data_IF_286144302831
#
_entry.id   IF_286144302831
#
_cell.length_a   1.000
_cell.length_b   1.000
_cell.length_c   1.000
_cell.angle_alpha   90.00
_cell.angle_beta   90.00
_cell.angle_gamma   90.00
#
_symmetry.space_group_name_H-M   'P 1'
#
loop_
_entity.id
_entity.type
_entity.pdbx_description
1 polymer ?
#
# COMPACT_ATOMS: atom_id res chain seq x y z
N UNK A 1 -38.06 50.06 -7.59
CA UNK A 1 -36.95 49.72 -8.25
C UNK A 1 -35.72 50.42 -9.06
N UNK A 2 -34.78 49.96 -8.86
CA UNK A 2 -34.48 48.37 -9.55
C UNK A 2 -33.03 48.18 -8.37
N UNK A 3 -32.95 46.79 -8.53
CA UNK A 3 -32.11 45.60 -8.78
C UNK A 3 -30.80 46.04 -8.21
N UNK A 4 -29.60 45.49 -7.34
CA UNK A 4 -28.65 44.85 -7.63
C UNK A 4 -28.05 43.63 -6.58
N UNK A 5 -28.85 42.60 -7.07
CA UNK A 5 -27.93 41.03 -6.38
C UNK A 5 -27.06 41.13 -7.52
N UNK A 6 -25.70 41.17 -7.13
CA UNK A 6 -24.59 40.45 -8.10
C UNK A 6 -24.31 39.35 -6.81
N UNK A 7 -23.90 38.29 -7.76
CA UNK A 7 -23.86 37.17 -7.11
C UNK A 7 -21.96 36.25 -7.43
N UNK A 8 -22.07 35.43 -6.25
CA UNK A 8 -21.19 33.90 -6.12
C UNK A 8 -19.67 34.51 -6.13
N UNK A 9 -19.26 33.35 -5.27
CA UNK A 9 -17.46 33.50 -5.23
C UNK A 9 -17.86 32.44 -4.13
N UNK A 10 -18.06 31.04 -4.55
CA UNK A 10 -17.78 29.72 -4.00
C UNK A 10 -16.24 29.44 -3.80
N UNK A 11 -15.87 28.71 -2.65
CA UNK A 11 -14.51 28.55 -2.27
C UNK A 11 -15.09 27.24 -1.00
N UNK A 12 -15.33 25.64 -1.78
CA UNK A 12 -15.59 25.09 -0.64
C UNK A 12 -15.12 23.45 -0.88
N UNK A 13 -14.29 23.51 -1.95
CA UNK A 13 -14.15 21.97 -2.84
C UNK A 13 -12.50 21.32 -1.96
N UNK A 14 -11.86 22.46 -1.72
CA UNK A 14 -10.23 22.06 -1.83
C UNK A 14 -9.97 21.15 0.00
N UNK A 15 -10.91 21.40 0.93
CA UNK A 15 -10.38 20.77 1.99
C UNK A 15 -11.04 19.54 2.61
N UNK A 16 -12.07 19.20 1.81
CA UNK A 16 -12.31 18.56 1.67
C UNK A 16 -11.73 16.84 0.65
N UNK A 17 -11.09 17.40 -0.21
CA UNK A 17 -10.66 16.94 -1.10
C UNK A 17 -8.95 16.27 -0.11
N UNK A 18 -8.79 17.37 0.09
CA UNK A 18 -7.59 17.25 0.99
C UNK A 18 -7.34 16.13 2.24
N UNK A 19 -8.18 16.18 3.09
CA UNK A 19 -8.76 15.39 4.24
C UNK A 19 -9.11 13.65 3.67
N UNK A 20 -9.55 13.88 2.49
CA UNK A 20 -10.32 12.30 2.00
C UNK A 20 -9.11 11.54 1.30
N UNK A 21 -7.78 12.32 0.64
CA UNK A 21 -6.97 11.80 0.47
C UNK A 21 -5.88 11.16 1.48
N UNK A 22 -5.83 11.78 2.44
CA UNK A 22 -5.13 11.62 3.80
C UNK A 22 -5.69 10.49 4.71
N UNK A 23 -6.60 10.57 4.73
CA UNK A 23 -7.54 9.11 4.75
C UNK A 23 -6.80 7.81 4.38
N UNK A 24 -7.35 7.78 2.83
CA UNK A 24 -6.62 7.18 1.77
C UNK A 24 -4.93 6.71 2.33
N UNK A 25 -4.49 7.54 2.28
CA UNK A 25 -3.13 7.31 2.39
C UNK A 25 -2.93 6.59 4.11
N UNK A 26 -4.13 7.48 5.06
CA UNK A 26 -3.77 6.57 6.76
C UNK A 26 -3.88 4.95 6.04
N UNK A 27 -4.97 4.83 5.44
CA UNK A 27 -5.47 3.27 5.23
C UNK A 27 -4.37 2.46 4.36
N UNK A 28 -3.60 2.91 3.96
CA UNK A 28 -2.85 2.42 3.08
C UNK A 28 -1.63 2.06 3.47
N UNK A 29 -1.51 3.01 4.68
CA UNK A 29 -0.40 2.73 5.50
C UNK A 29 -0.70 1.21 6.54
N UNK A 30 -1.78 1.17 7.33
CA UNK A 30 -1.86 0.05 8.43
C UNK A 30 -2.48 -1.07 7.33
N UNK A 31 -2.82 -1.19 5.70
CA UNK A 31 -3.04 -1.81 5.27
C UNK A 31 -2.06 -2.71 4.74
N UNK A 32 -0.70 -2.00 4.34
CA UNK A 32 0.32 -2.62 4.15
C UNK A 32 1.29 -3.21 5.44
N UNK A 33 1.56 -2.54 5.99
CA UNK A 33 1.83 -2.93 7.38
C UNK A 33 1.26 -4.46 7.81
N UNK A 34 -0.06 -4.10 7.90
CA UNK A 34 -0.96 -5.34 8.18
C UNK A 34 -0.54 -6.82 7.05
N UNK A 35 -0.61 -6.73 5.72
CA UNK A 35 0.13 -7.02 4.64
C UNK A 35 1.06 -7.60 5.06
N UNK A 36 2.07 -7.11 5.35
CA UNK A 36 3.58 -7.24 5.24
C UNK A 36 4.00 -8.25 6.93
N UNK A 37 3.03 -7.69 7.69
CA UNK A 37 3.05 -8.77 9.24
C UNK A 37 2.42 -10.41 8.61
N UNK A 38 1.57 -10.35 8.51
CA UNK A 38 0.73 -11.64 8.13
C UNK A 38 1.60 -12.62 7.17
N UNK A 39 2.44 -12.32 6.52
CA UNK A 39 3.24 -12.89 5.71
C UNK A 39 4.69 -13.15 6.39
N UNK A 40 4.55 -12.66 7.13
CA UNK A 40 6.15 -12.90 8.18
C UNK A 40 5.65 -14.03 9.23
N UNK A 41 4.54 -13.63 9.65
CA UNK A 41 3.95 -14.32 10.58
C UNK A 41 3.56 -16.27 10.39
N UNK A 42 2.99 -15.65 9.36
CA UNK A 42 2.73 -17.32 8.32
C UNK A 42 4.15 -17.90 8.82
N UNK A 43 5.05 -17.22 7.66
CA UNK A 43 6.24 -18.28 7.40
C UNK A 43 7.16 -18.49 8.54
N UNK A 44 6.70 -17.97 10.28
CA UNK A 44 7.41 -18.22 11.60
C UNK A 44 8.55 -17.73 11.29
N UNK A 45 9.00 -17.01 11.23
CA UNK A 45 10.47 -15.83 10.81
C UNK A 45 10.44 -16.00 12.16
N UNK A 46 11.61 -16.16 12.91
CA UNK A 46 12.08 -16.29 14.08
C UNK A 46 12.24 -15.21 15.35
N UNK A 47 12.24 -13.74 14.42
CA UNK A 47 12.16 -12.55 14.91
C UNK A 47 11.15 -11.57 14.39
N UNK A 48 9.85 -11.98 14.30
CA UNK A 48 8.62 -12.14 14.19
C UNK A 48 8.17 -10.48 15.35
N UNK A 49 8.21 -10.63 16.62
CA UNK A 49 8.29 -9.81 17.58
C UNK A 49 9.49 -8.14 17.22
N UNK A 50 10.47 -8.42 16.66
CA UNK A 50 11.21 -7.52 16.53
C UNK A 50 10.57 -6.57 15.18
N UNK A 51 10.22 -7.40 14.59
CA UNK A 51 9.53 -6.44 12.79
C UNK A 51 7.99 -5.86 13.48
N UNK A 52 7.36 -6.81 14.40
CA UNK A 52 5.78 -6.53 15.12
C UNK A 52 6.25 -4.81 15.89
N UNK A 53 6.89 -4.42 16.69
CA UNK A 53 7.69 -3.46 16.79
C UNK A 53 7.81 -2.50 16.38
N UNK A 54 9.08 -2.91 14.75
CA UNK A 54 9.12 -2.20 13.67
C UNK A 54 7.83 -1.67 12.77
N UNK A 55 7.06 -2.70 12.90
CA UNK A 55 5.91 -2.30 11.65
C UNK A 55 5.18 -1.17 12.69
N UNK A 56 5.10 -1.33 13.95
CA UNK A 56 3.77 -0.57 14.81
C UNK A 56 2.36 -0.64 14.33
N UNK A 57 2.29 -2.22 13.84
CA UNK A 57 0.95 -2.08 12.94
C UNK A 57 -0.17 -1.87 13.92
N UNK A 58 -0.55 -0.72 13.17
CA UNK A 58 -2.50 -0.79 13.82
C UNK A 58 -3.46 -1.06 13.65
N UNK A 59 -4.21 -1.46 14.96
CA UNK A 59 -5.57 -2.48 14.68
C UNK A 59 -6.37 -1.61 13.72
N UNK A 60 -7.28 -3.15 12.64
CA UNK A 60 -7.69 -2.56 11.80
C UNK A 60 -9.29 -2.80 12.62
N UNK A 61 -9.31 -0.81 12.64
CA UNK A 61 -10.60 -1.07 13.87
C UNK A 61 -11.78 -1.10 13.11
N UNK A 62 -12.01 -1.47 11.79
CA UNK A 62 -13.42 -1.16 11.01
C UNK A 62 -13.66 -2.94 10.53
N UNK A 63 -14.55 -2.89 10.47
CA UNK A 63 -15.00 -4.63 9.45
C UNK A 63 -14.83 -4.38 8.19
N UNK A 64 -14.93 -2.92 7.41
CA UNK A 64 -14.51 -2.65 6.31
C UNK A 64 -12.79 -3.01 6.11
N UNK A 65 -12.07 -2.38 6.78
CA UNK A 65 -10.69 -2.42 6.73
C UNK A 65 -10.57 -3.93 6.83
N UNK A 66 -10.75 -4.63 7.45
CA UNK A 66 -10.60 -6.24 7.93
C UNK A 66 -10.73 -6.94 6.86
N UNK A 67 -11.80 -6.80 5.42
CA UNK A 67 -12.37 -6.99 4.51
C UNK A 67 -11.03 -6.93 3.48
N UNK A 68 -10.91 -5.64 3.49
CA UNK A 68 -10.07 -5.55 2.22
C UNK A 68 -8.76 -6.23 2.47
N UNK A 69 -8.21 -6.17 3.75
CA UNK A 69 -6.91 -6.29 4.32
C UNK A 69 -7.24 -8.19 4.02
N UNK A 70 -7.98 -8.72 4.46
CA UNK A 70 -8.79 -10.30 3.96
C UNK A 70 -8.30 -10.48 2.37
N UNK A 71 -9.01 -9.77 1.20
CA UNK A 71 -8.86 -9.54 -0.16
C UNK A 71 -6.88 -9.24 -0.68
N UNK A 72 -6.84 -8.63 0.17
CA UNK A 72 -5.42 -8.07 -0.50
C UNK A 72 -4.80 -9.52 -0.16
N UNK A 73 -4.70 -10.08 1.38
CA UNK A 73 -3.99 -11.63 1.76
C UNK A 73 -4.50 -12.62 0.82
N UNK A 74 -5.52 -12.95 0.09
CA UNK A 74 -6.39 -13.89 -0.22
C UNK A 74 -5.44 -13.96 -1.89
N UNK A 75 -5.26 -12.59 -2.47
CA UNK A 75 -4.32 -12.67 -3.90
C UNK A 75 -2.91 -12.68 -3.51
N UNK A 76 -2.15 -11.71 -2.55
CA UNK A 76 -0.77 -12.23 -1.90
C UNK A 76 -0.63 -13.75 -2.03
N UNK A 77 -1.60 -14.53 -1.07
CA UNK A 77 -1.50 -16.13 -1.16
C UNK A 77 -1.44 -16.77 -2.23
N UNK A 78 -1.87 -16.83 -3.84
CA UNK A 78 -2.16 -16.54 -4.77
C UNK A 78 -0.77 -17.26 -5.85
N UNK A 79 0.11 -15.28 -5.31
CA UNK A 79 1.03 -15.44 -5.87
C UNK A 79 2.05 -15.62 -4.79
N UNK A 80 2.11 -16.37 -3.61
CA UNK A 80 3.12 -17.03 -2.40
C UNK A 80 4.60 -17.08 -3.29
N UNK A 81 4.17 -18.56 -3.87
CA UNK A 81 5.31 -19.08 -4.43
C UNK A 81 6.34 -18.62 -5.53
N UNK A 82 5.55 -17.97 -6.25
CA UNK A 82 6.16 -16.81 -7.32
C UNK A 82 7.38 -15.75 -5.94
N UNK A 83 6.74 -15.22 -5.61
CA UNK A 83 7.22 -14.71 -4.44
C UNK A 83 8.44 -15.33 -4.28
N UNK A 84 8.41 -16.66 -3.40
CA UNK A 84 9.07 -17.15 -2.41
C UNK A 84 10.44 -17.49 -3.38
N UNK A 85 9.98 -17.56 -4.55
CA UNK A 85 10.88 -18.19 -6.07
C UNK A 85 12.15 -16.72 -5.94
N UNK A 86 11.46 -16.02 -6.30
CA UNK A 86 12.28 -14.93 -6.06
C UNK A 86 12.92 -14.13 -5.08
N UNK A 87 12.46 -14.58 -3.75
CA UNK A 87 13.40 -14.30 -2.45
C UNK A 87 14.81 -14.96 -2.87
N UNK A 88 14.68 -16.54 -3.35
CA UNK A 88 16.23 -17.21 -3.67
C UNK A 88 17.03 -16.77 -4.83
N UNK A 89 16.54 -15.44 -5.54
CA UNK A 89 17.33 -14.90 -6.44
C UNK A 89 18.98 -13.87 -5.75
N UNK A 90 20.09 -14.20 -5.48
CA UNK A 90 20.46 -13.76 -4.68
C UNK A 90 21.11 -12.14 -5.21
N UNK A 91 21.05 -11.56 -6.63
CA UNK A 91 20.90 -10.35 -7.20
C UNK A 91 19.86 -9.04 -6.97
N UNK A 92 18.23 -9.95 -6.32
CA UNK A 92 17.55 -9.10 -5.37
C UNK A 92 18.00 -8.71 -4.08
N UNK A 93 19.12 -7.38 -4.02
CA UNK A 93 19.56 -6.93 -2.66
C UNK A 93 18.31 -5.52 -2.14
N UNK A 94 17.94 -5.36 -1.33
CA UNK A 94 17.05 -4.42 -0.61
C UNK A 94 18.28 -2.88 -0.80
N UNK A 95 17.32 -2.34 -2.06
CA UNK A 95 18.17 -0.83 -2.18
C UNK A 95 16.90 -0.22 -2.68
N UNK A 96 17.39 1.11 -2.69
CA UNK A 96 15.98 2.32 -3.13
C UNK A 96 15.90 2.30 -4.62
N UNK A 97 17.13 1.75 -5.24
CA UNK A 97 17.21 2.02 -6.68
C UNK A 97 16.70 0.99 -7.27
N UNK A 98 16.88 -0.49 -6.61
CA UNK A 98 16.03 -1.96 -7.62
C UNK A 98 14.88 -1.61 -6.87
N UNK A 99 14.33 -0.94 -5.83
CA UNK A 99 12.75 -1.00 -5.24
C UNK A 99 12.36 -0.20 -5.99
N UNK A 100 12.65 1.49 -6.59
CA UNK A 100 12.01 1.90 -7.35
C UNK A 100 12.09 1.46 -8.78
N UNK A 101 12.80 0.91 -9.53
CA UNK A 101 13.45 0.28 -10.63
C UNK A 101 12.42 -0.54 -10.69
N UNK A 102 11.55 -1.50 -10.11
CA UNK A 102 10.35 -2.42 -9.88
C UNK A 102 9.15 -2.11 -9.82
N UNK A 103 9.18 -0.54 -9.19
CA UNK A 103 7.65 0.05 -8.60
C UNK A 103 7.09 0.76 -9.63
N UNK A 104 8.23 1.30 -10.74
CA UNK A 104 7.99 2.44 -11.73
C UNK A 104 7.97 1.00 -13.05
N UNK A 105 8.66 0.23 -13.05
CA UNK A 105 8.40 -0.62 -14.48
C UNK A 105 6.39 -1.22 -13.96
N UNK A 106 6.17 -1.57 -13.17
CA UNK A 106 4.83 -1.75 -12.71
C UNK A 106 3.46 -0.66 -13.75
N UNK A 107 3.97 0.29 -13.84
CA UNK A 107 2.94 1.77 -14.06
C UNK A 107 3.46 2.15 -15.01
N UNK A 108 4.80 1.39 -15.97
CA UNK A 108 5.49 2.55 -17.04
C UNK A 108 4.70 2.43 -18.08
N UNK A 109 3.12 1.64 -18.52
CA UNK A 109 2.25 2.11 -19.69
C UNK A 109 1.52 3.19 -18.86
N UNK A 110 1.31 3.74 -17.75
CA UNK A 110 0.85 5.15 -17.28
C UNK A 110 -0.70 4.06 -16.51
N UNK A 111 -1.06 3.00 -16.95
CA UNK A 111 -2.50 2.57 -16.07
C UNK A 111 -2.39 2.02 -14.81
N UNK A 112 -3.32 2.49 -14.30
CA UNK A 112 -3.38 2.29 -12.44
C UNK A 112 -4.61 1.29 -12.61
N UNK A 113 -4.55 0.24 -11.55
CA UNK A 113 -5.42 -0.78 -11.74
C UNK A 113 -5.45 -2.00 -10.33
N UNK A 114 -6.09 -2.29 -9.84
CA UNK A 114 -6.39 -2.91 -8.37
C UNK A 114 -5.59 -3.95 -8.53
N UNK A 115 -4.95 -4.93 -9.48
CA UNK A 115 -3.80 -5.82 -9.65
C UNK A 115 -2.90 -5.42 -9.66
N UNK A 116 -2.48 -4.30 -10.30
CA UNK A 116 -1.37 -3.66 -10.18
C UNK A 116 -0.88 -2.98 -8.29
N UNK A 117 -1.82 -2.48 -7.98
CA UNK A 117 -1.70 -2.01 -6.80
C UNK A 117 -1.38 -3.17 -5.45
N UNK A 118 -2.10 -4.30 -5.86
CA UNK A 118 -1.53 -5.60 -5.24
C UNK A 118 -0.46 -5.79 -5.25
N UNK A 119 -0.10 -5.93 -6.55
CA UNK A 119 1.77 -6.20 -7.00
C UNK A 119 2.39 -5.74 -6.49
N UNK A 120 2.65 -4.56 -6.09
CA UNK A 120 3.15 -3.32 -5.40
C UNK A 120 3.33 -4.14 -3.75
N UNK A 121 2.15 -3.96 -3.41
CA UNK A 121 2.01 -4.72 -1.92
C UNK A 121 2.78 -5.98 -2.18
N UNK A 122 2.60 -7.06 -2.63
CA UNK A 122 2.90 -7.96 -2.77
C UNK A 122 4.79 -8.40 -3.03
N UNK A 123 5.55 -7.19 -3.87
CA UNK A 123 6.44 -7.12 -4.30
C UNK A 123 7.21 -5.91 -2.95
N UNK A 124 6.54 -5.10 -2.56
CA UNK A 124 7.18 -4.36 -1.19
C UNK A 124 7.05 -5.29 0.19
N UNK A 125 6.32 -6.49 0.03
CA UNK A 125 6.39 -7.77 1.49
C UNK A 125 7.41 -8.17 1.13
N UNK A 126 7.82 -8.54 -0.62
CA UNK A 126 9.39 -9.44 -0.66
C UNK A 126 10.65 -8.62 -0.16
N UNK A 127 10.89 -7.68 -0.65
CA UNK A 127 11.60 -6.39 -0.36
C UNK A 127 11.93 -6.25 1.38
N UNK A 128 10.56 -6.66 2.09
CA UNK A 128 10.94 -6.41 3.42
C UNK A 128 11.26 -7.81 4.01
N UNK A 129 10.92 -8.83 3.25
CA UNK A 129 11.27 -10.32 4.20
C UNK A 129 12.68 -10.39 3.67
N UNK A 130 13.13 -10.06 2.11
CA UNK A 130 14.91 -10.26 2.07
C UNK A 130 15.59 -9.42 2.82
N UNK A 131 15.35 -8.04 3.38
CA UNK A 131 15.67 -6.97 4.28
C UNK A 131 15.64 -7.36 5.68
N UNK A 132 14.71 -8.20 5.49
CA UNK A 132 14.84 -9.32 7.36
C UNK A 132 15.74 -10.37 7.29
N UNK A 133 15.69 -11.08 6.08
CA UNK A 133 16.65 -11.89 5.83
C UNK A 133 18.08 -11.70 6.20
N UNK A 134 18.33 -10.60 5.65
CA UNK A 134 19.41 -10.15 5.51
C UNK A 134 20.35 -9.25 6.79
N UNK A 135 19.53 -8.69 7.80
CA UNK A 135 19.32 -8.65 9.28
C UNK A 135 19.64 -7.05 8.67
N UNK A 136 19.08 -6.17 7.77
CA UNK A 136 18.84 -4.64 7.22
C UNK A 136 17.72 -4.19 7.73
N UNK A 137 17.42 -4.34 9.14
CA UNK A 137 15.89 -3.75 9.98
C UNK A 137 15.90 -2.00 9.90
N UNK A 138 16.77 -1.47 9.01
CA UNK A 138 16.69 0.14 8.86
C UNK A 138 16.10 0.17 7.54
N UNK A 139 16.35 -0.68 6.50
CA UNK A 139 15.62 -0.64 5.37
C UNK A 139 14.36 -0.99 5.33
N UNK A 140 13.50 -1.60 6.34
CA UNK A 140 12.41 -2.33 6.51
C UNK A 140 11.42 -1.01 6.27
N UNK A 141 11.99 0.07 7.08
CA UNK A 141 11.00 1.09 7.60
C UNK A 141 11.47 2.38 6.13
N UNK A 142 12.57 1.82 5.44
CA UNK A 142 12.40 3.22 4.48
C UNK A 142 11.71 2.36 3.01
N UNK A 143 11.62 0.92 3.02
CA UNK A 143 10.97 0.53 2.30
C UNK A 143 9.11 1.09 1.87
N UNK A 144 8.87 0.97 3.14
CA UNK A 144 7.45 0.98 3.47
C UNK A 144 7.42 2.53 3.49
N UNK A 145 7.93 3.41 3.56
CA UNK A 145 8.20 5.04 3.10
C UNK A 145 8.27 5.16 1.97
N UNK A 146 9.49 4.53 1.21
CA UNK A 146 9.08 4.73 -0.44
C UNK A 146 7.71 4.32 -0.58
N UNK A 147 7.05 3.37 -0.41
CA UNK A 147 5.93 3.14 -0.91
C UNK A 147 4.84 3.75 -0.55
N UNK A 148 5.05 4.40 0.45
CA UNK A 148 3.53 5.22 0.99
C UNK A 148 4.00 6.67 -0.09
N UNK A 149 5.15 7.06 0.06
CA UNK A 149 5.44 8.31 -0.51
C UNK A 149 4.60 8.01 -2.20
N UNK A 150 5.19 7.08 -2.84
CA UNK A 150 4.99 6.79 -4.32
C UNK A 150 3.38 6.46 -4.52
N UNK A 151 2.81 6.09 -3.81
CA UNK A 151 1.24 5.82 -3.27
C UNK A 151 0.44 6.86 -3.31
N UNK A 152 1.08 7.94 -2.32
CA UNK A 152 0.72 9.50 -2.21
C UNK A 152 0.72 9.92 -3.28
N UNK A 153 1.90 10.21 -3.91
CA UNK A 153 2.06 10.82 -5.63
C UNK A 153 1.56 10.37 -6.58
N UNK A 154 1.38 8.91 -6.95
CA UNK A 154 1.04 8.72 -7.73
C UNK A 154 -0.40 8.04 -8.26
N UNK A 155 -0.90 6.94 -6.95
CA UNK A 155 -1.69 6.08 -6.95
C UNK A 155 -2.80 6.79 -6.14
N UNK A 156 -2.92 7.45 -5.43
CA UNK A 156 -3.78 7.84 -4.30
C UNK A 156 -5.01 8.83 -4.97
N UNK A 157 -4.55 9.68 -6.27
CA UNK A 157 -5.97 10.20 -6.87
C UNK A 157 -6.68 9.02 -7.45
N UNK A 158 -6.00 8.59 -8.22
CA UNK A 158 -6.86 7.16 -9.12
C UNK A 158 -7.46 6.41 -7.86
N UNK A 159 -6.93 5.82 -6.62
CA UNK A 159 -7.70 5.15 -5.56
C UNK A 159 -8.98 6.22 -5.06
N UNK A 160 -8.98 7.25 -4.77
CA UNK A 160 -9.97 8.45 -4.73
C UNK A 160 -10.92 8.81 -5.67
N UNK A 161 -10.70 8.38 -7.09
CA UNK A 161 -11.88 8.33 -8.02
C UNK A 161 -12.54 6.93 -8.32
N UNK A 162 -11.93 5.87 -7.89
CA UNK A 162 -12.68 4.97 -7.55
C UNK A 162 -13.72 4.88 -6.02
N UNK A 163 -13.63 5.82 -5.26
CA UNK A 163 -14.49 5.65 -4.41
C UNK A 163 -13.84 5.14 -2.63
N UNK A 164 -12.29 5.34 -3.08
CA UNK A 164 -11.77 5.00 -1.79
C UNK A 164 -11.31 2.95 -1.89
N UNK A 165 -11.04 2.82 -0.89
CA UNK A 165 -10.43 1.70 -0.72
C UNK A 165 -11.24 0.39 -0.55
N UNK A 166 -12.75 1.14 -0.45
CA UNK A 166 -14.09 -0.21 0.22
C UNK A 166 -15.03 -0.36 -1.58
N UNK A 167 -14.94 0.78 -1.77
CA UNK A 167 -16.35 1.57 -2.99
C UNK A 167 -16.30 0.50 -4.31
N UNK A 168 -15.01 0.84 -4.96
CA UNK A 168 -14.90 -0.48 -6.04
C UNK A 168 -13.78 -1.18 -6.05
N UNK A 169 -13.32 -1.69 -4.67
CA UNK A 169 -11.75 -2.55 -4.68
C UNK A 169 -12.40 -4.19 -4.47
N UNK A 170 -11.42 -5.00 -4.72
CA UNK A 170 -10.99 -6.83 -5.00
C UNK A 170 -12.49 -7.07 -4.18
N UNK A 171 -12.72 -6.45 -3.28
CA UNK A 171 -14.58 -7.35 -2.53
C UNK A 171 -15.27 -7.15 -3.17
N UNK A 172 -15.74 -6.59 -4.45
CA UNK A 172 -16.90 -6.75 -5.46
C UNK A 172 -16.40 -8.22 -6.30
N UNK A 173 -15.62 -8.29 -6.59
CA UNK A 173 -14.82 -9.52 -7.43
C UNK A 173 -14.62 -10.96 -7.20
N UNK A 174 -14.84 -10.70 -6.15
CA UNK A 174 -14.49 -12.25 -5.16
C UNK A 174 -15.77 -12.70 -4.60
#
# INVERSE_FOLDING_TARGET
MLENNMASGGKGDDQDTGSFKDTIVKQLIVLLKNFIWKQIERRSLGNAEMIRKVLDTPQLNTPQMQKISRCLQAVGDQVDGDVQSAMKDQTMRPSLENYIKVVLGIFSDGEINWGRVVTVFSFTCLFVLKAYEDNIFDMIKNIINWTVDYFRNTVVNWIRDQGGWVRNSLTNRV
#
